data_IF_980917371202
#
_entry.id   IF_980917371202
#
_cell.length_a   1.000
_cell.length_b   1.000
_cell.length_c   1.000
_cell.angle_alpha   90.00
_cell.angle_beta   90.00
_cell.angle_gamma   90.00
#
_symmetry.space_group_name_H-M   'P 1'
#
loop_
_entity.id
_entity.type
_entity.pdbx_description
1 polymer ?
#
# COMPACT_ATOMS: atom_id res chain seq x y z
N UNK A 1 -24.84 25.05 9.03
CA UNK A 1 -23.97 25.90 8.90
C UNK A 1 -22.61 25.33 9.00
N UNK A 2 -22.11 24.50 7.94
CA UNK A 2 -21.07 23.46 7.96
C UNK A 2 -20.32 24.27 6.91
N UNK A 3 -19.15 25.29 8.21
CA UNK A 3 -18.24 26.00 7.21
C UNK A 3 -16.89 25.47 6.47
N UNK A 4 -17.45 25.63 4.97
CA UNK A 4 -16.61 24.80 4.16
C UNK A 4 -15.12 25.52 4.23
N UNK A 5 -14.09 24.96 4.28
CA UNK A 5 -12.66 25.32 4.78
C UNK A 5 -11.92 25.91 3.69
N UNK A 6 -12.59 26.71 2.96
CA UNK A 6 -12.26 27.60 1.49
C UNK A 6 -11.48 28.67 1.77
N UNK A 7 -12.34 29.60 3.32
CA UNK A 7 -11.86 30.96 3.51
C UNK A 7 -10.79 31.41 4.44
N UNK A 8 -9.45 31.15 3.72
CA UNK A 8 -8.53 31.93 4.52
C UNK A 8 -7.43 30.64 5.01
N UNK A 9 -6.43 30.62 4.73
CA UNK A 9 -5.60 30.32 5.59
C UNK A 9 -5.35 29.41 7.18
N UNK A 10 -6.09 28.79 7.24
CA UNK A 10 -6.06 26.73 8.12
C UNK A 10 -5.84 25.98 7.15
N UNK A 11 -4.34 25.46 7.83
CA UNK A 11 -3.83 24.74 7.19
C UNK A 11 -4.63 23.02 7.65
N UNK A 12 -5.17 23.20 5.78
CA UNK A 12 -6.09 21.69 5.78
C UNK A 12 -5.14 20.48 6.36
N UNK A 13 -4.95 19.77 7.42
CA UNK A 13 -4.51 19.09 8.12
C UNK A 13 -4.48 17.53 7.59
N UNK A 14 -3.69 16.48 7.47
CA UNK A 14 -3.30 15.50 6.51
C UNK A 14 -4.45 14.76 6.59
N UNK A 15 -5.10 14.66 8.29
CA UNK A 15 -6.74 14.02 8.24
C UNK A 15 -7.79 14.31 7.03
N UNK A 16 -7.67 15.60 7.11
CA UNK A 16 -8.77 16.47 6.27
C UNK A 16 -8.82 16.36 4.66
N UNK A 17 -7.21 15.73 4.15
CA UNK A 17 -7.04 15.68 3.04
C UNK A 17 -7.13 14.39 2.94
N UNK A 18 -7.06 13.28 3.70
CA UNK A 18 -6.95 12.19 3.01
C UNK A 18 -8.75 11.96 3.05
N UNK A 19 -9.90 12.50 3.93
CA UNK A 19 -10.94 12.44 3.75
C UNK A 19 -11.55 12.70 2.42
N UNK A 20 -11.28 14.04 2.56
CA UNK A 20 -11.75 14.44 0.86
C UNK A 20 -10.95 14.14 -0.06
N UNK A 21 -9.34 13.01 -0.36
CA UNK A 21 -9.28 11.90 -1.38
C UNK A 21 -10.24 10.69 -0.94
N UNK A 22 -10.89 10.75 -0.05
CA UNK A 22 -11.59 8.88 0.34
C UNK A 22 -12.69 9.69 -0.17
N UNK A 23 -13.50 10.90 0.00
CA UNK A 23 -14.68 11.35 -0.67
C UNK A 23 -14.72 11.80 -2.56
N UNK A 24 -13.35 11.94 -3.02
CA UNK A 24 -13.06 12.07 -4.10
C UNK A 24 -13.23 10.45 -5.27
N UNK A 25 -12.78 9.30 -4.29
CA UNK A 25 -12.39 8.35 -4.76
C UNK A 25 -13.76 7.63 -4.64
N UNK A 26 -14.84 7.82 -3.57
CA UNK A 26 -16.32 7.06 -3.66
C UNK A 26 -17.06 8.16 -4.77
N UNK A 27 -16.88 9.13 -5.12
CA UNK A 27 -17.58 9.84 -5.85
C UNK A 27 -18.06 9.29 -7.12
N UNK A 28 -16.97 8.21 -7.72
CA UNK A 28 -16.75 7.94 -9.08
C UNK A 28 -16.82 9.25 -9.92
N UNK A 29 -16.53 10.47 -9.79
CA UNK A 29 -16.67 11.87 -10.41
C UNK A 29 -15.27 12.06 -11.42
N UNK A 30 -15.06 12.92 -12.15
CA UNK A 30 -14.02 13.30 -12.49
C UNK A 30 -13.14 14.30 -11.86
N UNK A 31 -11.99 14.18 -11.34
CA UNK A 31 -11.51 15.39 -10.97
C UNK A 31 -11.52 16.58 -10.86
N UNK A 32 -11.69 17.03 -12.15
CA UNK A 32 -12.31 18.64 -12.56
C UNK A 32 -13.77 19.06 -11.76
N UNK A 33 -14.66 18.05 -12.25
CA UNK A 33 -16.00 18.03 -11.62
C UNK A 33 -16.21 18.10 -10.41
N UNK A 34 -15.42 16.80 -9.45
CA UNK A 34 -15.07 17.11 -7.82
C UNK A 34 -14.98 18.52 -7.33
N UNK A 35 -13.73 18.61 -7.93
CA UNK A 35 -13.46 20.03 -7.30
C UNK A 35 -14.25 21.41 -7.52
N UNK A 36 -14.76 21.30 -8.59
CA UNK A 36 -15.76 22.63 -8.58
C UNK A 36 -16.89 22.51 -7.80
N UNK A 37 -17.60 20.94 -7.79
CA UNK A 37 -19.03 20.67 -6.73
C UNK A 37 -18.61 21.04 -5.91
N UNK A 38 -16.86 21.20 -4.72
CA UNK A 38 -16.48 21.22 -3.60
C UNK A 38 -16.12 22.43 -3.36
N UNK A 39 -15.83 23.20 -4.36
CA UNK A 39 -15.17 24.52 -4.24
C UNK A 39 -13.93 24.54 -4.06
N UNK A 40 -12.98 23.16 -4.64
CA UNK A 40 -11.84 22.98 -4.01
C UNK A 40 -10.99 23.77 -5.50
N UNK A 41 -9.95 24.11 -5.33
CA UNK A 41 -8.43 24.02 -6.45
C UNK A 41 -8.50 23.17 -7.00
N UNK A 42 -8.55 22.82 -8.33
CA UNK A 42 -8.10 21.63 -9.27
C UNK A 42 -6.38 21.48 -8.53
N UNK A 43 -5.51 21.76 -8.79
CA UNK A 43 -4.19 22.07 -8.21
C UNK A 43 -4.10 21.37 -7.21
N UNK A 44 -4.73 21.68 -6.30
CA UNK A 44 -4.67 21.34 -4.64
C UNK A 44 -5.25 19.94 -4.18
N UNK A 45 -6.28 19.68 -4.79
CA UNK A 45 -6.98 18.20 -4.93
C UNK A 45 -5.80 17.19 -5.59
N UNK A 46 -5.09 17.70 -6.88
CA UNK A 46 -4.30 16.66 -7.81
C UNK A 46 -2.89 16.57 -6.95
N UNK A 47 -2.53 17.85 -6.26
CA UNK A 47 -1.09 17.61 -5.32
C UNK A 47 -1.65 16.88 -4.19
N UNK A 48 -2.20 16.67 -3.42
CA UNK A 48 -2.75 15.68 -2.03
C UNK A 48 -2.76 14.37 -3.08
N UNK A 49 -3.57 14.26 -3.96
CA UNK A 49 -3.48 12.50 -4.40
C UNK A 49 -2.19 12.26 -4.82
N UNK A 50 -1.65 13.23 -5.65
CA UNK A 50 -0.08 11.97 -5.76
C UNK A 50 0.80 12.46 -4.72
N UNK A 51 0.60 13.85 -3.78
CA UNK A 51 1.08 13.06 -2.15
C UNK A 51 0.98 12.13 -1.61
N UNK A 52 -0.47 11.55 -1.56
CA UNK A 52 -0.81 10.56 -0.86
C UNK A 52 -0.24 9.23 -1.56
N UNK A 53 -0.26 9.57 -2.90
CA UNK A 53 0.75 8.29 -3.23
C UNK A 53 2.37 8.02 -3.77
N UNK A 54 2.70 9.29 -3.81
CA UNK A 54 4.23 9.37 -3.10
C UNK A 54 4.48 8.77 -1.75
N UNK A 55 3.38 9.26 -0.54
CA UNK A 55 4.16 8.79 1.10
C UNK A 55 3.19 7.24 1.37
N UNK A 56 2.52 6.98 0.29
CA UNK A 56 2.20 5.53 0.81
C UNK A 56 2.93 4.60 -0.08
N UNK A 57 3.64 5.28 -1.25
CA UNK A 57 4.90 4.40 -1.76
C UNK A 57 5.93 4.24 -0.72
N UNK A 58 6.51 5.38 0.01
CA UNK A 58 7.40 5.98 0.86
C UNK A 58 7.15 4.91 2.08
N UNK A 59 6.00 5.16 2.60
CA UNK A 59 5.39 3.55 3.54
C UNK A 59 5.60 2.31 3.00
N UNK A 60 5.77 1.79 1.96
CA UNK A 60 5.71 0.30 2.12
C UNK A 60 6.75 -0.36 1.05
N UNK A 61 7.83 0.48 1.66
CA UNK A 61 9.24 -0.70 1.11
C UNK A 61 10.04 -0.32 2.47
N UNK A 62 9.63 -0.95 3.46
CA UNK A 62 10.29 -1.65 4.31
C UNK A 62 10.72 -3.09 4.15
N UNK A 63 11.64 -3.32 3.62
CA UNK A 63 12.58 -4.95 3.34
C UNK A 63 12.94 -4.95 4.91
N UNK A 64 11.94 -4.90 5.75
CA UNK A 64 12.10 -5.32 6.95
C UNK A 64 11.56 -7.09 6.71
N UNK A 65 12.31 -7.75 7.89
CA UNK A 65 11.93 -9.17 8.34
C UNK A 65 10.57 -8.62 9.07
N UNK A 66 9.67 -9.70 8.87
CA UNK A 66 8.59 -9.90 9.68
C UNK A 66 8.20 -11.31 10.41
N UNK A 67 8.61 -11.41 11.58
CA UNK A 67 8.09 -12.29 12.21
C UNK A 67 6.69 -12.45 12.23
N UNK A 68 6.20 -13.71 11.56
CA UNK A 68 5.29 -14.49 11.77
C UNK A 68 5.20 -15.35 12.55
N UNK A 69 4.51 -15.85 13.55
CA UNK A 69 3.99 -17.03 14.75
C UNK A 69 2.89 -17.29 13.79
N UNK A 70 3.59 -18.73 13.84
CA UNK A 70 2.56 -19.63 13.23
C UNK A 70 2.37 -21.00 14.42
N UNK A 71 0.92 -21.04 13.98
CA UNK A 71 0.85 -21.94 15.64
C UNK A 71 1.36 -23.50 14.82
N UNK A 72 2.02 -23.96 15.82
CA UNK A 72 2.82 -25.21 16.03
C UNK A 72 2.54 -26.01 14.43
N UNK A 73 3.36 -25.77 13.18
CA UNK A 73 3.48 -26.77 12.04
C UNK A 73 4.02 -27.94 12.37
N UNK A 74 3.48 -29.02 12.75
CA UNK A 74 3.85 -30.16 12.56
C UNK A 74 4.54 -30.53 11.22
N UNK A 75 5.94 -30.07 10.93
CA UNK A 75 6.15 -30.47 9.89
C UNK A 75 6.69 -31.82 9.92
N UNK A 76 5.76 -32.42 8.88
CA UNK A 76 5.54 -33.65 8.21
C UNK A 76 6.00 -34.02 7.37
N UNK A 77 6.92 -33.11 6.12
CA UNK A 77 7.15 -33.30 5.11
C UNK A 77 8.63 -32.93 5.28
N UNK A 78 9.98 -33.22 4.28
CA UNK A 78 11.28 -33.06 3.76
C UNK A 78 11.37 -31.55 3.72
N UNK A 79 11.04 -30.80 3.89
CA UNK A 79 10.72 -29.52 3.68
C UNK A 79 10.95 -28.71 4.66
N UNK A 80 11.54 -27.79 5.52
CA UNK A 80 11.32 -26.62 6.73
C UNK A 80 9.98 -25.40 6.26
N UNK A 81 9.73 -25.23 4.88
CA UNK A 81 9.06 -24.50 4.44
C UNK A 81 8.45 -24.66 3.06
N UNK A 82 7.21 -24.40 2.67
CA UNK A 82 6.36 -24.27 1.57
C UNK A 82 6.13 -22.45 0.80
N UNK A 83 6.06 -22.27 0.05
CA UNK A 83 5.14 -21.02 -0.49
C UNK A 83 4.94 -20.80 -1.84
N UNK A 84 3.69 -20.74 -1.56
CA UNK A 84 2.73 -21.00 -2.69
C UNK A 84 2.14 -19.45 -3.14
N UNK A 85 3.20 -19.33 -4.70
CA UNK A 85 2.39 -17.64 -5.27
C UNK A 85 1.02 -17.59 -5.80
N UNK A 86 0.46 -16.51 -6.02
CA UNK A 86 -0.78 -16.52 -6.56
C UNK A 86 -0.64 -16.81 -8.41
N UNK A 87 0.67 -16.96 -8.51
CA UNK A 87 0.91 -17.43 -10.33
C UNK A 87 0.54 -19.13 -10.34
N UNK A 88 0.58 -19.85 -9.02
CA UNK A 88 0.72 -21.18 -9.16
C UNK A 88 2.10 -21.82 -9.10
N UNK A 89 3.54 -20.99 -8.79
CA UNK A 89 4.61 -21.45 -8.15
C UNK A 89 4.80 -21.86 -7.38
N UNK A 90 4.98 -22.94 -6.68
CA UNK A 90 5.39 -23.64 -5.32
C UNK A 90 6.77 -24.24 -5.25
N UNK A 91 7.41 -22.65 -4.21
CA UNK A 91 8.99 -22.96 -3.53
C UNK A 91 8.78 -23.68 -2.49
N UNK A 92 9.68 -25.01 -2.85
CA UNK A 92 10.10 -25.26 -1.44
C UNK A 92 11.23 -25.31 -0.76
N UNK A 93 11.45 -24.95 0.24
CA UNK A 93 12.62 -24.59 0.90
C UNK A 93 12.93 -25.62 1.89
N UNK A 94 14.10 -26.16 1.94
CA UNK A 94 14.61 -27.32 2.92
C UNK A 94 15.36 -26.66 3.82
N UNK A 95 16.06 -27.20 5.15
CA UNK A 95 16.26 -26.86 6.15
C UNK A 95 17.70 -26.17 6.10
N UNK A 96 18.26 -26.43 5.36
CA UNK A 96 19.87 -26.15 4.78
C UNK A 96 19.55 -24.48 4.38
N UNK A 97 18.88 -24.02 3.91
CA UNK A 97 18.46 -23.23 3.43
C UNK A 97 19.03 -21.48 4.27
N UNK A 98 19.87 -20.89 3.40
CA UNK A 98 20.13 -19.79 4.14
C UNK A 98 19.22 -18.38 3.49
N UNK A 99 18.78 -17.78 4.89
CA UNK A 99 17.79 -16.75 4.50
C UNK A 99 18.16 -15.68 3.60
N UNK A 100 19.43 -15.26 2.94
CA UNK A 100 20.05 -14.74 1.93
C UNK A 100 19.46 -15.05 1.10
N UNK A 101 19.90 -16.80 0.03
CA UNK A 101 19.35 -17.00 -0.63
C UNK A 101 18.10 -17.45 -0.91
N UNK A 102 17.12 -17.68 0.23
CA UNK A 102 15.73 -17.80 0.11
C UNK A 102 15.67 -16.42 -0.47
N UNK A 103 15.96 -15.90 -0.22
CA UNK A 103 15.61 -14.04 -0.19
C UNK A 103 16.09 -13.67 -1.73
N UNK A 104 16.71 -14.01 -2.28
CA UNK A 104 17.13 -13.73 -3.70
C UNK A 104 16.35 -15.16 -4.79
N UNK A 105 16.34 -16.32 -4.66
CA UNK A 105 15.22 -17.35 -4.86
C UNK A 105 13.78 -16.26 -5.56
N UNK A 106 13.28 -16.05 -3.92
CA UNK A 106 11.94 -15.64 -4.01
C UNK A 106 11.85 -14.15 -4.59
N UNK A 107 12.86 -13.22 -4.52
CA UNK A 107 12.90 -12.18 -5.64
C UNK A 107 13.07 -12.62 -7.36
N UNK A 108 13.74 -13.37 -7.31
CA UNK A 108 13.32 -14.31 -8.67
C UNK A 108 12.13 -14.88 -9.34
N UNK A 109 11.58 -15.69 -8.07
CA UNK A 109 10.43 -16.29 -9.08
C UNK A 109 8.84 -15.17 -8.54
N UNK A 110 9.23 -13.83 -8.09
CA UNK A 110 8.31 -12.99 -7.95
C UNK A 110 8.38 -12.01 -9.15
N UNK A 111 7.33 -12.00 -10.08
CA UNK A 111 7.08 -11.26 -11.24
C UNK A 111 7.11 -9.65 -10.28
N UNK A 112 7.99 -8.93 -10.70
CA UNK A 112 8.05 -7.24 -10.57
C UNK A 112 6.27 -6.82 -10.92
N UNK A 113 5.87 -6.95 -9.91
CA UNK A 113 4.37 -6.10 -9.71
C UNK A 113 4.98 -4.71 -9.81
#
# INVERSE_FOLDING_TARGET
>A
METTCIEKHRYCNRNERAEWIARYRSSGLRLPHFAEQHGLKLGTLRNWIQKEAHESSLGRETTGFQELLLPSVAATGPWAAEVQLPDGVVVRLGMVATPSWIASLLKTVRPSC
#
